data_IF_102125077761
#
_entry.id   IF_102125077761
#
_cell.length_a   1.000
_cell.length_b   1.000
_cell.length_c   1.000
_cell.angle_alpha   90.00
_cell.angle_beta   90.00
_cell.angle_gamma   90.00
#
_symmetry.space_group_name_H-M   'P 1'
#
loop_
_entity.id
_entity.type
_entity.pdbx_description
1 polymer ?
#
# COMPACT_ATOMS: atom_id res chain seq x y z
N UNK A 1 -11.61 -14.26 8.23
CA UNK A 1 -12.03 -12.91 8.61
C UNK A 1 -10.39 -12.61 8.64
N UNK A 2 -10.44 -11.66 7.58
CA UNK A 2 -9.04 -10.71 7.50
C UNK A 2 -8.92 -9.55 8.25
N UNK A 3 -8.20 -8.86 8.87
CA UNK A 3 -8.02 -7.81 9.16
C UNK A 3 -6.97 -6.62 8.21
N UNK A 4 -7.61 -5.48 7.32
CA UNK A 4 -6.52 -4.87 6.78
C UNK A 4 -6.39 -3.67 7.33
N UNK A 5 -5.38 -3.11 7.83
CA UNK A 5 -4.86 -2.16 8.06
C UNK A 5 -3.94 -0.65 7.25
N UNK A 6 -4.72 0.22 6.72
CA UNK A 6 -4.12 1.23 6.10
C UNK A 6 -3.75 1.74 6.86
N UNK A 7 -2.32 2.38 6.77
CA UNK A 7 -1.48 3.91 7.47
C UNK A 7 -2.01 4.71 7.47
N UNK A 8 -2.33 5.76 7.57
CA UNK A 8 -2.24 7.46 6.98
C UNK A 8 -1.48 8.14 7.35
N UNK A 9 -0.96 9.49 7.18
CA UNK A 9 -0.40 10.25 7.47
C UNK A 9 -0.25 11.71 6.65
N UNK A 10 -0.03 12.53 7.07
CA UNK A 10 -0.31 13.74 5.99
C UNK A 10 0.84 14.03 4.86
N UNK A 11 0.56 14.12 3.93
CA UNK A 11 1.44 14.09 2.71
C UNK A 11 1.17 12.97 2.16
N UNK A 12 0.57 11.67 2.75
CA UNK A 12 0.49 10.54 1.82
C UNK A 12 0.01 10.86 0.25
N UNK A 13 0.21 9.52 -1.06
CA UNK A 13 -0.41 9.77 -2.08
C UNK A 13 -1.76 9.11 -2.42
N UNK A 14 -2.72 9.63 -2.68
CA UNK A 14 -4.22 9.50 -2.61
C UNK A 14 -4.32 8.25 -3.06
N UNK A 15 -3.95 7.94 -4.52
CA UNK A 15 -4.18 6.24 -5.22
C UNK A 15 -3.37 5.51 -4.63
N UNK A 16 -2.26 5.28 -3.77
CA UNK A 16 -1.31 4.77 -2.80
C UNK A 16 -1.93 3.76 -1.86
N UNK A 17 -3.01 5.03 -1.26
CA UNK A 17 -3.88 3.81 -0.20
C UNK A 17 -5.59 3.45 -0.87
N UNK A 18 -6.06 4.47 -1.74
CA UNK A 18 -7.23 4.61 -2.55
C UNK A 18 -7.43 3.54 -2.95
N UNK A 19 -6.66 2.98 -3.81
CA UNK A 19 -6.09 1.97 -4.67
C UNK A 19 -6.13 0.51 -4.33
N UNK A 20 -5.39 0.12 -3.37
CA UNK A 20 -5.78 -0.60 -2.33
C UNK A 20 -7.06 -0.73 -1.52
N UNK A 21 -7.16 0.35 -0.97
CA UNK A 21 -8.77 0.14 -0.08
C UNK A 21 -9.77 -0.15 -1.17
N UNK A 22 -9.83 0.06 -1.96
CA UNK A 22 -10.87 -0.68 -2.90
C UNK A 22 -10.83 -1.80 -3.30
N UNK A 23 -9.75 -2.07 -3.52
CA UNK A 23 -9.32 -3.90 -3.83
C UNK A 23 -10.01 -4.75 -2.78
N UNK A 24 -9.25 -4.05 -1.17
CA UNK A 24 -9.85 -4.79 -0.32
C UNK A 24 -11.04 -4.97 -0.11
N UNK A 25 -11.87 -3.51 -0.20
CA UNK A 25 -13.46 -3.39 0.03
C UNK A 25 -14.36 -4.45 -0.75
N UNK A 26 -13.85 -4.45 -1.91
CA UNK A 26 -14.31 -5.36 -3.06
C UNK A 26 -14.40 -6.60 -2.64
N UNK A 27 -13.18 -7.60 -2.58
CA UNK A 27 -13.17 -8.19 -2.11
C UNK A 27 -13.75 -8.79 -0.42
N UNK A 28 -14.05 -7.85 0.51
CA UNK A 28 -15.05 -8.22 1.31
C UNK A 28 -16.33 -8.38 1.00
N UNK A 29 -16.74 -7.35 0.12
CA UNK A 29 -18.15 -7.12 -0.14
C UNK A 29 -18.89 -8.57 -1.08
N UNK A 30 -17.47 -8.97 -2.00
CA UNK A 30 -17.76 -10.46 -2.91
C UNK A 30 -17.70 -11.27 -1.39
N UNK A 31 -17.63 -11.13 -0.42
CA UNK A 31 -17.64 -12.59 0.30
C UNK A 31 -18.41 -12.49 1.51
N UNK A 32 -19.38 -11.46 1.01
CA UNK A 32 -20.32 -11.28 2.37
C UNK A 32 -20.00 -9.96 3.48
N UNK A 33 -19.17 -9.68 3.06
CA UNK A 33 -18.79 -8.51 4.23
C UNK A 33 -17.89 -9.21 5.13
N UNK A 34 -16.54 -9.93 4.76
CA UNK A 34 -16.08 -11.30 5.83
C UNK A 34 -14.89 -10.70 6.34
N UNK A 35 -14.73 -9.15 5.57
CA UNK A 35 -13.20 -9.12 5.92
C UNK A 35 -13.78 -7.55 6.71
N UNK A 36 -12.30 -6.82 7.47
CA UNK A 36 -12.59 -5.29 7.97
C UNK A 36 -11.44 -4.41 7.09
N UNK A 37 -11.65 -3.50 6.44
CA UNK A 37 -10.75 -2.43 6.33
C UNK A 37 -10.78 -1.19 6.47
N UNK A 38 -9.73 -0.79 7.54
CA UNK A 38 -9.54 0.33 8.32
C UNK A 38 -8.25 1.44 7.96
N UNK A 39 -8.73 2.57 8.46
CA UNK A 39 -7.64 3.44 8.03
C UNK A 39 -7.19 3.94 9.49
N UNK A 40 -5.95 3.69 9.72
CA UNK A 40 -5.36 3.96 11.09
C UNK A 40 -4.58 5.40 10.95
N UNK A 41 -4.22 5.98 11.95
CA UNK A 41 -3.74 7.25 11.73
C UNK A 41 -2.84 7.13 13.26
N UNK A 42 -1.75 8.25 12.90
CA UNK A 42 -1.26 9.14 14.55
C UNK A 42 -2.31 9.51 15.23
N UNK A 43 -2.93 10.47 14.82
CA UNK A 43 -4.47 11.00 15.73
C UNK A 43 -5.56 11.08 14.85
N UNK A 44 -6.96 11.06 15.62
CA UNK A 44 -8.34 11.00 14.98
C UNK A 44 -8.58 11.94 14.41
N UNK A 45 -8.13 12.95 14.03
CA UNK A 45 -7.87 14.14 13.07
C UNK A 45 -7.91 13.88 11.92
N UNK A 46 -8.49 14.63 10.79
CA UNK A 46 -8.71 14.46 9.26
C UNK A 46 -6.64 14.64 9.08
N UNK A 47 -6.74 13.57 8.02
CA UNK A 47 -5.36 13.66 7.19
C UNK A 47 -5.27 14.23 6.05
N UNK A 48 -4.70 15.28 6.11
CA UNK A 48 -4.61 15.85 4.48
C UNK A 48 -2.97 15.21 3.51
N UNK A 49 -3.65 14.92 2.44
CA UNK A 49 -2.67 13.89 1.42
C UNK A 49 -1.89 15.17 0.51
N UNK A 50 -1.31 14.45 0.11
CA UNK A 50 -0.11 15.09 -0.96
C UNK A 50 -1.05 16.08 -2.46
N UNK A 51 -1.89 15.17 -2.74
CA UNK A 51 -2.43 16.55 -3.24
C UNK A 51 -4.24 17.11 -2.77
N UNK A 52 -4.31 17.20 -1.96
CA UNK A 52 -4.95 18.06 -0.97
C UNK A 52 -6.18 17.36 -0.64
N UNK A 53 -6.75 15.58 -0.85
CA UNK A 53 -7.76 15.06 -0.32
C UNK A 53 -7.60 15.04 1.09
N UNK A 54 -8.61 15.45 1.51
CA UNK A 54 -8.91 15.01 3.13
C UNK A 54 -9.55 13.84 4.02
N UNK A 55 -8.94 13.06 4.68
CA UNK A 55 -9.74 11.88 5.02
C UNK A 55 -9.28 11.46 6.87
N UNK A 56 -10.76 11.11 7.04
CA UNK A 56 -10.67 10.77 8.47
C UNK A 56 -10.17 9.54 8.78
N UNK A 57 -9.37 9.07 9.86
CA UNK A 57 -8.98 7.61 10.28
C UNK A 57 -10.12 7.30 10.92
N UNK A 58 -10.13 5.94 10.76
CA UNK A 58 -10.99 4.96 11.65
C UNK A 58 -10.49 4.71 13.50
N UNK A 59 -9.21 4.56 13.14
CA UNK A 59 -8.48 4.29 14.28
C UNK A 59 -7.22 4.89 14.69
N UNK A 60 -6.54 5.19 15.78
CA UNK A 60 -5.55 5.70 16.22
C UNK A 60 -4.42 4.72 16.16
N UNK A 61 -3.42 4.98 16.10
CA UNK A 61 -2.33 3.97 16.49
C UNK A 61 -2.28 3.39 17.39
N UNK A 62 -3.15 3.77 18.89
CA UNK A 62 -3.19 3.06 20.04
C UNK A 62 -4.85 1.79 20.29
N UNK A 63 -5.50 2.40 19.24
CA UNK A 63 -6.78 1.77 19.27
C UNK A 63 -7.47 0.93 18.10
N UNK A 64 -6.61 0.39 17.53
CA UNK A 64 -7.21 -0.31 16.61
C UNK A 64 -7.02 -1.92 16.58
N UNK A 65 -7.78 -2.59 16.25
CA UNK A 65 -7.83 -4.35 16.41
C UNK A 65 -6.57 -4.50 15.91
N UNK A 66 -6.21 -6.09 16.32
CA UNK A 66 -5.17 -6.38 15.93
C UNK A 66 -4.84 -6.92 14.19
N UNK A 67 -3.88 -6.46 13.38
CA UNK A 67 -4.29 -6.41 12.02
C UNK A 67 -3.33 -7.73 11.61
N UNK A 68 -4.08 -7.74 10.76
CA UNK A 68 -3.36 -9.42 9.35
C UNK A 68 -2.53 -8.83 8.51
N UNK A 69 -2.98 -7.87 8.18
CA UNK A 69 -2.22 -7.05 6.83
C UNK A 69 -1.73 -5.44 7.14
N UNK A 70 -0.93 -4.96 7.43
CA UNK A 70 -1.10 -3.43 7.16
C UNK A 70 0.02 -2.86 5.92
N UNK A 71 -0.85 -1.83 5.51
CA UNK A 71 -0.48 -1.06 4.01
C UNK A 71 0.17 0.02 4.69
N UNK A 72 1.37 0.15 3.91
CA UNK A 72 2.06 1.98 3.83
C UNK A 72 1.99 2.75 2.50
N UNK A 73 1.19 2.84 2.77
CA UNK A 73 1.33 3.97 1.30
C UNK A 73 2.66 5.14 0.99
N UNK A 74 3.19 5.53 -0.12
CA UNK A 74 3.99 6.51 -0.60
C UNK A 74 3.45 8.01 0.00
N UNK A 75 4.12 8.87 -0.63
CA UNK A 75 4.40 10.19 -0.96
C UNK A 75 5.18 10.93 -0.02
N UNK A 76 5.10 12.36 0.31
CA UNK A 76 6.34 13.35 0.98
C UNK A 76 6.17 12.58 2.46
N UNK A 77 5.18 12.06 2.73
CA UNK A 77 5.56 12.28 4.24
C UNK A 77 5.90 10.77 4.82
N UNK A 78 5.45 9.90 3.89
CA UNK A 78 6.63 8.88 3.33
C UNK A 78 8.57 8.67 3.46
N UNK A 79 8.76 9.50 3.15
CA UNK A 79 10.08 9.89 2.70
C UNK A 79 10.75 10.31 3.78
N UNK A 80 10.26 12.12 3.96
CA UNK A 80 10.77 13.28 4.40
C UNK A 80 10.44 13.22 6.19
N UNK A 81 9.13 12.82 6.62
CA UNK A 81 8.53 13.34 7.91
C UNK A 81 8.49 12.04 8.63
N UNK A 82 7.60 11.07 8.37
CA UNK A 82 7.47 9.97 9.19
C UNK A 82 9.01 8.69 9.18
N UNK A 83 9.48 8.84 8.53
CA UNK A 83 10.89 7.99 8.93
C UNK A 83 11.50 8.26 10.09
N UNK A 84 10.98 9.73 10.87
CA UNK A 84 11.89 10.40 11.64
C UNK A 84 10.77 10.67 12.78
N UNK A 85 9.46 10.09 12.75
CA UNK A 85 8.65 10.07 13.88
C UNK A 85 9.12 8.67 14.63
N UNK A 86 9.12 8.74 15.29
CA UNK A 86 9.61 7.31 16.45
C UNK A 86 8.04 6.92 16.85
N UNK A 87 7.40 7.84 17.26
CA UNK A 87 5.87 7.06 17.11
C UNK A 87 5.10 6.07 16.20
N UNK A 88 5.19 6.92 14.62
CA UNK A 88 4.74 5.86 13.58
C UNK A 88 5.92 4.67 13.40
N UNK A 89 7.29 5.18 13.44
CA UNK A 89 8.38 3.94 13.36
C UNK A 89 8.00 2.88 14.02
N UNK A 90 7.64 2.88 15.79
CA UNK A 90 7.76 1.63 16.67
C UNK A 90 6.46 1.07 16.53
N UNK A 91 5.33 1.97 16.10
CA UNK A 91 4.27 1.54 15.96
C UNK A 91 4.25 0.19 14.65
N UNK A 92 4.69 0.75 13.56
CA UNK A 92 4.89 -0.13 12.42
C UNK A 92 5.93 -1.36 12.45
N UNK A 93 7.03 -0.51 13.61
CA UNK A 93 7.72 -2.59 13.86
C UNK A 93 6.97 -3.38 14.43
N UNK A 94 6.47 -2.99 15.35
CA UNK A 94 5.62 -3.52 16.61
C UNK A 94 4.25 -4.27 15.56
N UNK A 95 3.49 -3.46 14.63
CA UNK A 95 2.46 -4.35 13.94
C UNK A 95 3.27 -5.39 12.83
N UNK A 96 3.91 -4.71 12.41
CA UNK A 96 4.84 -5.55 11.12
C UNK A 96 5.55 -6.89 11.65
N UNK A 97 5.54 -7.04 12.91
CA UNK A 97 6.21 -8.45 13.35
C UNK A 97 5.03 -9.24 13.62
N UNK A 98 3.80 -8.66 13.55
CA UNK A 98 2.37 -9.68 14.49
C UNK A 98 2.17 -9.93 13.43
N UNK A 99 1.90 -8.77 12.17
CA UNK A 99 1.10 -9.33 10.76
C UNK A 99 1.52 -10.27 10.11
N UNK A 100 0.48 -10.69 9.18
CA UNK A 100 0.82 -11.89 8.48
C UNK A 100 1.20 -11.49 7.10
N UNK A 101 1.10 -10.39 6.73
CA UNK A 101 1.74 -9.33 5.56
C UNK A 101 2.17 -8.20 6.15
N UNK A 102 2.79 -7.67 5.38
CA UNK A 102 3.21 -6.47 5.13
C UNK A 102 3.11 -5.63 4.04
N UNK A 103 2.66 -4.82 3.62
CA UNK A 103 2.53 -4.10 2.15
C UNK A 103 3.09 -2.57 2.06
N UNK A 104 4.10 -2.39 1.06
CA UNK A 104 4.08 -1.37 0.89
C UNK A 104 4.23 -0.90 -0.60
N UNK A 105 3.23 0.46 -0.91
CA UNK A 105 3.11 1.02 -2.54
C UNK A 105 3.90 2.08 -1.90
N UNK A 106 4.82 2.44 -3.32
CA UNK A 106 5.52 3.39 -3.97
C UNK A 106 6.36 3.84 -3.03
N UNK A 107 6.54 5.12 -2.40
CA UNK A 107 7.48 5.35 -1.28
C UNK A 107 7.45 4.91 0.16
N UNK A 108 6.61 4.60 0.07
CA UNK A 108 6.33 3.46 1.32
C UNK A 108 7.01 2.45 1.77
N UNK A 109 8.03 2.57 0.81
CA UNK A 109 9.13 0.95 0.99
C UNK A 109 10.26 1.90 1.84
N UNK A 110 10.61 3.42 2.13
CA UNK A 110 11.08 4.33 2.88
C UNK A 110 10.65 4.21 4.46
N UNK A 111 9.57 4.39 4.09
CA UNK A 111 9.40 3.73 5.99
C UNK A 111 9.19 2.93 6.53
N UNK A 112 8.70 2.11 5.58
CA UNK A 112 8.92 0.26 6.04
C UNK A 112 10.60 0.44 6.39
N UNK A 113 11.48 0.69 5.46
CA UNK A 113 13.28 0.50 5.62
C UNK A 113 13.16 1.15 7.56
N UNK A 114 12.45 2.59 7.38
CA UNK A 114 13.11 3.85 8.66
C UNK A 114 12.76 2.51 10.01
N UNK A 115 11.27 2.29 9.52
CA UNK A 115 10.98 1.20 10.83
C UNK A 115 11.48 -0.49 10.79
N UNK A 116 11.96 -0.76 10.27
CA UNK A 116 12.65 -1.46 9.59
C UNK A 116 12.51 -3.52 9.24
N UNK A 117 10.86 -3.54 8.74
CA UNK A 117 10.33 -4.42 8.11
C UNK A 117 11.14 -4.57 6.64
N UNK A 118 11.56 -3.51 5.83
CA UNK A 118 12.05 -3.61 4.72
C UNK A 118 14.00 -3.67 4.49
N UNK A 119 14.19 -4.17 6.04
CA UNK A 119 15.58 -4.01 6.19
C UNK A 119 16.34 -5.69 5.60
N UNK A 120 17.66 -5.24 4.88
CA UNK A 120 18.14 -6.91 4.75
C UNK A 120 17.24 -7.35 3.10
N UNK A 121 16.11 -6.80 2.85
CA UNK A 121 15.07 -7.62 1.92
C UNK A 121 15.10 -6.78 0.62
N UNK A 122 14.58 -7.77 -0.51
CA UNK A 122 14.34 -6.91 -1.78
C UNK A 122 12.75 -6.73 -1.79
N UNK A 123 13.28 -5.13 -2.38
CA UNK A 123 11.66 -4.04 -2.37
C UNK A 123 11.69 -3.57 -3.89
N UNK A 124 10.18 -3.52 -4.35
CA UNK A 124 10.05 -2.37 -5.46
C UNK A 124 10.06 -0.88 -4.72
N UNK A 125 9.90 -0.37 -5.30
CA UNK A 125 9.80 1.44 -5.10
C UNK A 125 9.06 2.60 -5.95
N UNK A 126 8.87 3.61 -6.04
CA UNK A 126 8.79 4.36 -7.37
C UNK A 126 9.89 4.60 -8.10
N UNK A 127 9.96 4.54 -9.42
CA UNK A 127 11.03 4.35 -9.85
C UNK A 127 12.19 5.64 -10.03
N UNK A 128 11.37 6.91 -9.83
CA UNK A 128 12.21 8.11 -9.56
C UNK A 128 13.03 8.13 -8.38
N UNK A 129 12.65 6.95 -7.30
CA UNK A 129 13.16 6.77 -5.57
C UNK A 129 14.19 5.84 -5.49
N UNK A 130 14.09 5.20 -6.62
CA UNK A 130 15.44 3.62 -6.59
C UNK A 130 16.42 4.03 -5.69
N UNK A 131 17.45 4.88 -6.59
CA UNK A 131 18.70 5.26 -6.24
C UNK A 131 18.45 5.71 -4.65
N UNK A 132 17.86 6.66 -4.35
CA UNK A 132 17.29 7.24 -3.57
C UNK A 132 17.68 6.18 -2.07
N UNK A 133 16.38 5.52 -2.55
CA UNK A 133 16.01 3.88 -1.81
C UNK A 133 17.38 2.79 -1.52
N UNK A 134 18.19 3.04 -2.44
CA UNK A 134 19.48 2.04 -2.41
C UNK A 134 20.20 2.79 -1.59
N UNK A 135 20.49 3.95 -1.63
CA UNK A 135 21.46 4.75 -0.98
C UNK A 135 20.96 4.40 1.00
N UNK A 136 20.05 4.77 1.37
CA UNK A 136 20.11 4.09 2.77
C UNK A 136 20.33 3.37 3.25
N UNK A 137 21.02 1.96 2.48
CA UNK A 137 21.58 0.67 2.54
C UNK A 137 20.55 -0.20 2.90
N UNK A 138 21.46 -1.26 3.30
CA UNK A 138 20.48 -2.43 3.91
C UNK A 138 19.10 -2.60 2.88
N UNK A 139 19.29 -2.86 2.21
CA UNK A 139 17.93 -2.97 1.11
C UNK A 139 18.27 -2.90 0.01
N UNK A 140 17.79 -4.29 -0.72
CA UNK A 140 18.15 -4.85 -2.41
C UNK A 140 16.83 -3.93 -3.25
N UNK A 141 16.69 -2.75 -3.79
CA UNK A 141 15.84 -2.34 -4.85
C UNK A 141 16.10 -3.36 -5.96
N UNK A 142 14.22 -4.05 -6.57
CA UNK A 142 14.71 -4.54 -7.37
C UNK A 142 13.72 -3.64 -8.80
N UNK A 143 14.72 -2.70 -9.72
CA UNK A 143 14.16 -2.34 -10.56
C UNK A 143 13.31 -3.17 -11.51
N UNK A 144 12.58 -1.89 -12.49
CA UNK A 144 11.65 -2.67 -13.73
C UNK A 144 10.63 -3.56 -12.93
N UNK A 145 10.47 -3.98 -11.61
CA UNK A 145 9.37 -4.95 -11.48
C UNK A 145 8.05 -3.91 -10.94
N UNK A 146 7.44 -4.28 -11.11
CA UNK A 146 5.50 -3.66 -11.10
C UNK A 146 5.73 -3.81 -9.13
N UNK A 147 5.93 -5.21 -8.70
CA UNK A 147 5.69 -5.39 -7.41
C UNK A 147 6.91 -6.81 -7.48
N UNK A 148 7.23 -6.43 -5.80
CA UNK A 148 8.05 -7.35 -5.09
C UNK A 148 7.79 -8.39 -4.12
N UNK A 149 7.64 -9.43 -4.13
CA UNK A 149 7.40 -9.97 -3.05
C UNK A 149 8.92 -10.73 -2.48
N UNK A 150 9.06 -11.07 -0.98
CA UNK A 150 9.95 -11.27 -0.33
C UNK A 150 9.83 -11.85 1.19
N UNK A 151 9.26 -12.90 1.60
CA UNK A 151 8.45 -13.60 2.60
C UNK A 151 7.28 -12.88 2.11
N UNK A 152 6.90 -12.55 3.63
CA UNK A 152 6.07 -11.64 4.32
C UNK A 152 5.67 -10.24 3.69
N UNK A 153 6.88 -9.69 3.26
CA UNK A 153 7.00 -8.25 2.57
C UNK A 153 6.42 -8.18 1.33
N UNK A 154 5.80 -7.67 0.79
CA UNK A 154 4.98 -7.05 -0.28
C UNK A 154 5.37 -5.47 -0.72
N UNK A 155 5.84 -5.29 -2.01
CA UNK A 155 6.32 -3.75 -2.40
C UNK A 155 6.00 -3.71 -3.38
N UNK A 156 5.78 -2.51 -4.06
CA UNK A 156 5.28 -2.19 -5.30
C UNK A 156 5.73 -1.42 -5.95
N UNK A 157 5.77 -0.58 -7.00
CA UNK A 157 6.23 0.44 -7.76
C UNK A 157 4.98 1.76 -6.78
N UNK A 158 5.26 2.82 -8.19
CA UNK A 158 4.14 3.83 -7.43
C UNK A 158 3.15 3.34 -8.07
N UNK A 159 2.33 3.97 -7.25
CA UNK A 159 0.21 5.10 -7.56
C UNK A 159 -0.27 3.76 -7.87
N UNK A 160 -0.78 3.70 -9.01
CA UNK A 160 -0.83 2.89 -9.72
C UNK A 160 -0.82 1.22 -9.50
N UNK A 161 0.06 0.88 -8.92
CA UNK A 161 0.93 -0.29 -9.04
C UNK A 161 0.18 -1.05 -7.63
N UNK A 162 -0.17 -0.06 -6.65
CA UNK A 162 -0.70 -0.89 -5.82
C UNK A 162 -1.96 -1.29 -6.14
N UNK A 163 -3.10 -1.14 -6.66
CA UNK A 163 -3.78 -1.84 -7.33
C UNK A 163 -3.35 -3.54 -7.74
N UNK A 164 -2.50 -3.38 -8.76
CA UNK A 164 -1.95 -4.82 -8.93
C UNK A 164 -1.16 -5.31 -7.86
N UNK A 165 -0.59 -5.04 -6.86
CA UNK A 165 0.08 -5.54 -5.99
C UNK A 165 -1.12 -6.60 -5.15
N UNK A 166 -1.79 -5.50 -4.31
CA UNK A 166 -3.02 -5.63 -3.62
C UNK A 166 -3.72 -6.62 -4.53
N UNK A 167 -4.36 -6.75 -5.69
CA UNK A 167 -4.98 -7.97 -6.36
C UNK A 167 -4.19 -9.47 -6.58
N UNK A 168 -2.89 -9.15 -6.25
CA UNK A 168 -1.88 -10.20 -6.06
C UNK A 168 -2.10 -10.82 -5.03
N UNK A 169 -2.22 -9.94 -3.80
CA UNK A 169 -2.53 -10.46 -2.18
C UNK A 169 -3.94 -10.92 -2.34
N UNK A 170 -4.60 -10.75 -2.51
CA UNK A 170 -5.90 -11.02 -2.73
C UNK A 170 -6.33 -12.64 -3.16
N UNK A 171 -5.18 -12.65 -4.27
CA UNK A 171 -5.26 -13.86 -4.99
C UNK A 171 -4.44 -14.67 -3.93
N UNK A 172 -3.37 -14.36 -3.20
CA UNK A 172 -2.94 -15.71 -2.23
C UNK A 172 -3.99 -15.30 -1.03
N UNK A 173 -4.36 -14.96 -0.45
CA UNK A 173 -5.24 -14.98 0.80
C UNK A 173 -6.68 -15.58 0.45
N UNK A 174 -7.12 -15.36 -0.69
CA UNK A 174 -8.70 -16.05 -0.86
C UNK A 174 -8.70 -16.61 -2.25
N UNK A 175 -7.66 -16.94 -3.04
CA UNK A 175 -7.14 -17.59 -4.50
C UNK A 175 -7.90 -16.26 -5.11
N UNK A 176 -7.15 -17.35 -6.76
CA UNK A 176 -6.67 -16.44 -7.76
C UNK A 176 -7.85 -16.31 -8.63
N UNK A 177 -9.32 -17.04 -8.59
CA UNK A 177 -10.22 -16.57 -9.12
C UNK A 177 -11.24 -15.88 -8.39
N UNK A 178 -11.17 -15.15 -7.37
CA UNK A 178 -11.82 -14.42 -6.11
C UNK A 178 -11.18 -13.29 -6.67
N UNK A 179 -9.63 -13.21 -6.55
CA UNK A 179 -8.56 -11.84 -7.50
C UNK A 179 -9.44 -11.48 -8.68
N UNK A 180 -9.97 -12.30 -9.44
CA UNK A 180 -10.34 -12.07 -10.42
C UNK A 180 -11.67 -11.45 -10.44
N UNK A 181 -12.24 -12.45 -9.77
CA UNK A 181 -13.94 -11.71 -9.40
C UNK A 181 -14.03 -10.25 -9.48
N UNK A 182 -12.63 -9.32 -7.97
CA UNK A 182 -12.27 -8.35 -7.69
C UNK A 182 -12.33 -7.47 -8.83
N UNK A 183 -11.21 -7.81 -9.42
CA UNK A 183 -10.25 -7.19 -10.99
C UNK A 183 -11.95 -6.71 -11.51
N UNK A 184 -12.60 -7.88 -11.94
CA UNK A 184 -13.45 -7.56 -12.89
C UNK A 184 -14.82 -6.35 -12.16
N UNK A 185 -15.30 -6.73 -10.99
CA UNK A 185 -16.26 -5.81 -10.00
C UNK A 185 -15.37 -4.42 -10.12
N UNK A 186 -14.02 -4.56 -9.99
CA UNK A 186 -13.53 -2.71 -10.00
C UNK A 186 -13.54 -1.97 -11.61
N UNK A 187 -13.88 -3.51 -12.81
CA UNK A 187 -13.48 -2.81 -14.12
C UNK A 187 -12.08 -2.13 -14.23
N UNK A 188 -11.09 -3.15 -13.64
CA UNK A 188 -9.89 -3.04 -13.69
C UNK A 188 -9.44 -3.36 -14.62
N UNK A 189 -8.91 -2.61 -15.71
CA UNK A 189 -8.34 -3.49 -17.08
C UNK A 189 -7.00 -2.33 -17.25
N UNK A 190 -5.71 -2.56 -17.18
CA UNK A 190 -4.51 -1.73 -17.11
C UNK A 190 -4.37 -1.63 -18.85
N UNK A 191 -4.85 -2.28 -19.11
CA UNK A 191 -4.63 -1.45 -21.16
C UNK A 191 -5.34 -0.06 -21.45
N UNK A 192 -5.58 0.86 -21.16
CA UNK A 192 -5.92 2.25 -20.96
C UNK A 192 -5.07 2.67 -22.38
N UNK A 193 -4.88 3.70 -22.86
CA UNK A 193 -5.86 4.01 -23.38
C UNK A 193 -6.34 3.55 -24.66
N UNK A 194 -5.58 2.54 -25.03
CA UNK A 194 -5.48 2.00 -26.55
C UNK A 194 -6.76 1.00 -26.46
N UNK A 195 -7.59 0.74 -25.82
CA UNK A 195 -9.11 0.14 -26.29
C UNK A 195 -9.99 1.13 -26.08
N UNK A 196 -10.01 2.65 -25.62
CA UNK A 196 -10.91 3.28 -26.45
C UNK A 196 -11.45 3.28 -27.68
N UNK A 197 -12.90 3.39 -27.57
CA UNK A 197 -13.74 3.64 -28.93
C UNK A 197 -13.31 4.84 -29.82
N UNK A 198 -12.26 5.37 -29.62
CA UNK A 198 -11.97 7.12 -29.81
C UNK A 198 -10.35 6.80 -30.52
N UNK A 199 -10.32 7.23 -31.68
CA UNK A 199 -9.01 6.64 -32.09
C UNK A 199 -7.51 7.79 -31.36
N UNK A 200 -6.59 7.34 -31.61
CA UNK A 200 -5.69 8.20 -30.46
C UNK A 200 -5.64 9.54 -31.50
N UNK A 201 -5.60 10.70 -30.65
CA UNK A 201 -5.05 11.67 -31.82
C UNK A 201 -3.59 11.72 -32.06
N UNK A 202 -3.33 12.00 -33.75
CA UNK A 202 -2.15 11.49 -34.10
C UNK A 202 -1.44 12.72 -33.63
N UNK A 203 0.23 12.38 -33.25
CA UNK A 203 0.82 12.68 -32.63
C UNK A 203 1.85 13.35 -33.87
#
# INVERSE_FOLDING_TARGET
>A
MTTYGILLFDSAQELDFTGPWEVFTTSSGLRDGADDVLLVAERSAPVRCSQGMRVLPDHTLGDHPPLDVVLVPGGHGAREVEPYNERVTDWLAGTAACATWVVGVCTGAFLLHAAGPARSRRVATHWQYEVALEGRGDVTVVRDARYVVDGNLLTSQGVSAGIDSTLWLVGRLHGREHARAVRRALQYDPAPPYLADEPLPHT
#
